data_IF_043728368737
#
_entry.id   IF_043728368737
#
_cell.length_a   1.000
_cell.length_b   1.000
_cell.length_c   1.000
_cell.angle_alpha   90.00
_cell.angle_beta   90.00
_cell.angle_gamma   90.00
#
_symmetry.space_group_name_H-M   'P 1'
#
loop_
_entity.id
_entity.type
_entity.pdbx_description
1 polymer ?
#
# COMPACT_ATOMS: atom_id res chain seq x y z
N UNK A 1 -26.87 -25.69 -3.00
CA UNK A 1 -26.18 -24.52 -2.91
C UNK A 1 -24.74 -24.82 -3.11
N UNK A 2 -24.15 -23.95 -3.67
CA UNK A 2 -22.47 -24.10 -3.79
C UNK A 2 -22.29 -23.01 -2.77
N UNK A 3 -21.56 -24.05 -2.03
CA UNK A 3 -20.84 -23.65 -0.07
C UNK A 3 -19.78 -22.57 -1.13
N UNK A 4 -19.85 -21.12 -1.02
CA UNK A 4 -19.15 -20.41 -1.15
C UNK A 4 -17.92 -20.26 -0.38
N UNK A 5 -16.77 -21.10 -0.30
CA UNK A 5 -15.61 -21.68 0.35
C UNK A 5 -14.48 -20.46 0.62
N UNK A 6 -14.80 -19.49 1.20
CA UNK A 6 -14.32 -18.48 1.49
C UNK A 6 -13.07 -18.86 2.41
N UNK A 7 -12.03 -18.84 1.69
CA UNK A 7 -10.56 -18.63 2.30
C UNK A 7 -9.94 -17.64 3.21
N UNK A 8 -10.85 -17.39 4.71
CA UNK A 8 -10.51 -16.90 5.28
C UNK A 8 -8.85 -16.31 5.89
N UNK A 9 -7.77 -17.62 6.26
CA UNK A 9 -6.18 -17.75 6.86
C UNK A 9 -6.02 -17.02 5.21
N UNK A 10 -6.06 -17.49 4.25
CA UNK A 10 -5.81 -16.75 2.99
C UNK A 10 -5.63 -15.11 2.73
N UNK A 11 -6.98 -14.82 3.11
CA UNK A 11 -7.87 -13.37 2.93
C UNK A 11 -6.72 -12.44 4.37
N UNK A 12 -6.85 -13.31 5.64
CA UNK A 12 -6.25 -12.33 7.00
C UNK A 12 -4.42 -12.41 6.56
N UNK A 13 -4.29 -13.27 5.72
CA UNK A 13 -2.76 -13.79 5.58
C UNK A 13 -2.13 -12.67 4.80
N UNK A 14 -3.02 -12.29 3.59
CA UNK A 14 -2.75 -11.32 2.62
C UNK A 14 -2.79 -10.03 3.05
N UNK A 15 -3.61 -9.61 3.47
CA UNK A 15 -4.14 -8.28 4.24
C UNK A 15 -2.68 -8.28 5.42
N UNK A 16 -2.25 -8.77 5.71
CA UNK A 16 -0.54 -8.56 6.68
C UNK A 16 0.23 -8.63 5.77
N UNK A 17 0.36 -9.51 4.47
CA UNK A 17 1.43 -9.28 3.49
C UNK A 17 1.05 -8.21 2.52
N UNK A 18 0.36 -7.59 2.61
CA UNK A 18 -0.02 -6.18 1.97
C UNK A 18 0.55 -4.99 2.77
N UNK A 19 0.47 -5.06 4.31
CA UNK A 19 0.67 -3.98 4.89
C UNK A 19 1.92 -4.29 5.37
N UNK A 20 2.91 -4.88 5.16
CA UNK A 20 4.27 -5.75 4.49
C UNK A 20 4.84 -5.13 3.73
N UNK A 21 4.41 -5.14 2.82
CA UNK A 21 4.50 -4.45 1.21
C UNK A 21 4.35 -2.90 0.60
N UNK A 22 3.45 -2.11 1.62
CA UNK A 22 3.15 -1.11 1.81
C UNK A 22 4.76 -0.35 2.88
N UNK A 23 4.76 -1.03 3.59
CA UNK A 23 6.11 -0.61 4.78
C UNK A 23 7.23 -0.67 3.66
N UNK A 24 7.79 -1.78 3.05
CA UNK A 24 8.69 -1.83 2.18
C UNK A 24 8.75 -0.88 0.76
N UNK A 25 7.52 -0.72 0.01
CA UNK A 25 7.54 0.44 -0.53
C UNK A 25 7.63 1.91 -0.08
N UNK A 26 6.64 2.32 1.04
CA UNK A 26 7.73 3.52 1.65
C UNK A 26 9.13 3.78 1.49
N UNK A 27 9.92 2.50 2.28
CA UNK A 27 11.38 2.40 2.49
C UNK A 27 11.84 2.63 1.07
N UNK A 28 11.83 1.85 0.26
CA UNK A 28 12.31 2.22 -1.37
C UNK A 28 11.43 3.59 -2.09
N UNK A 29 10.54 4.41 -1.80
CA UNK A 29 10.78 5.88 -2.04
C UNK A 29 11.35 6.07 -1.59
N UNK A 30 11.28 6.63 0.18
CA UNK A 30 12.72 7.62 0.68
C UNK A 30 13.70 7.00 0.57
N UNK A 31 14.26 6.16 0.00
CA UNK A 31 15.73 5.89 -0.49
C UNK A 31 15.73 6.27 -2.21
N UNK A 32 14.85 6.27 -2.79
CA UNK A 32 15.03 6.84 -3.83
C UNK A 32 14.60 8.54 -3.79
N UNK A 33 14.31 9.04 -3.08
CA UNK A 33 14.50 10.97 -2.77
C UNK A 33 15.47 10.92 -2.20
N UNK A 34 16.24 10.03 -1.52
CA UNK A 34 18.11 10.42 -0.92
C UNK A 34 18.50 9.71 -1.83
N UNK A 35 18.47 9.04 -3.05
CA UNK A 35 19.21 9.16 -3.81
C UNK A 35 19.25 10.12 -5.31
N UNK A 36 18.20 10.68 -5.12
CA UNK A 36 17.97 11.86 -6.14
C UNK A 36 18.23 13.31 -5.72
N UNK A 37 18.28 13.00 -4.25
CA UNK A 37 19.19 14.52 -3.50
C UNK A 37 20.72 14.25 -3.57
N UNK A 38 21.53 12.93 -3.60
CA UNK A 38 22.93 12.87 -4.17
C UNK A 38 23.21 13.05 -5.27
N UNK A 39 21.74 12.75 -6.44
CA UNK A 39 22.78 12.85 -7.64
C UNK A 39 22.01 14.95 -8.49
N UNK A 40 21.78 15.24 -7.23
CA UNK A 40 21.82 16.94 -7.40
C UNK A 40 23.03 17.38 -7.95
N UNK A 41 24.18 17.47 -7.23
CA UNK A 41 25.66 17.90 -7.84
C UNK A 41 25.59 17.76 -9.26
N UNK A 42 24.93 16.38 -9.31
CA UNK A 42 25.68 15.96 -11.44
C UNK A 42 24.66 17.01 -12.13
N UNK A 43 23.57 17.68 -11.45
CA UNK A 43 22.56 18.11 -12.24
C UNK A 43 22.30 19.53 -12.20
N UNK A 44 23.45 20.41 -11.63
CA UNK A 44 23.68 21.14 -11.27
C UNK A 44 23.42 22.21 -10.22
N UNK A 45 23.05 21.34 -9.02
CA UNK A 45 23.03 21.55 -7.84
C UNK A 45 21.03 21.45 -7.51
N UNK A 46 20.92 21.21 -6.46
CA UNK A 46 19.18 21.54 -6.33
C UNK A 46 18.97 23.09 -6.74
N UNK A 47 19.01 23.92 -7.36
CA UNK A 47 18.82 24.99 -7.73
C UNK A 47 18.36 24.59 -9.09
N UNK A 48 18.98 23.34 -9.86
CA UNK A 48 18.57 23.18 -11.26
C UNK A 48 16.92 22.61 -11.74
N UNK A 49 16.75 23.66 -12.54
CA UNK A 49 15.10 23.40 -13.33
C UNK A 49 14.82 22.11 -13.11
N UNK A 50 15.63 21.30 -13.87
CA UNK A 50 16.00 19.94 -14.62
C UNK A 50 16.14 19.03 -13.02
N UNK A 51 16.34 19.30 -12.17
CA UNK A 51 16.62 18.91 -10.73
C UNK A 51 15.29 18.80 -9.93
N UNK A 52 14.61 20.22 -10.09
CA UNK A 52 13.37 20.69 -9.27
C UNK A 52 12.06 19.76 -9.76
N UNK A 53 11.90 19.59 -11.72
CA UNK A 53 10.86 19.08 -12.07
C UNK A 53 11.20 17.42 -11.86
N UNK A 54 12.29 16.89 -11.44
CA UNK A 54 12.66 15.46 -11.35
C UNK A 54 11.62 15.02 -9.92
N UNK A 55 12.59 15.93 -9.01
CA UNK A 55 12.01 15.94 -7.00
C UNK A 55 10.27 16.42 -7.41
N UNK A 56 10.21 17.24 -7.73
CA UNK A 56 8.46 17.32 -7.88
C UNK A 56 7.94 16.23 -8.26
N UNK A 57 8.30 15.55 -9.68
CA UNK A 57 7.63 14.51 -9.99
C UNK A 57 7.33 12.98 -8.67
N UNK A 58 8.87 13.21 -8.65
CA UNK A 58 8.81 11.98 -7.21
C UNK A 58 8.38 12.05 -6.52
N UNK A 59 8.26 13.39 -6.01
CA UNK A 59 7.13 13.54 -4.59
C UNK A 59 5.87 13.49 -5.00
N UNK A 60 5.21 13.94 -5.83
CA UNK A 60 3.63 14.00 -6.51
C UNK A 60 3.83 12.45 -6.96
N UNK A 61 3.72 11.25 -7.45
CA UNK A 61 4.20 10.03 -8.10
C UNK A 61 4.42 9.31 -6.87
N UNK A 62 5.09 9.53 -5.51
CA UNK A 62 5.27 8.85 -4.61
C UNK A 62 4.22 9.17 -3.63
N UNK A 63 3.49 10.57 -3.54
CA UNK A 63 2.59 10.49 -2.37
C UNK A 63 1.52 9.44 -2.88
N UNK A 64 1.25 9.82 -3.93
CA UNK A 64 0.33 9.01 -4.49
C UNK A 64 -0.10 7.59 -4.82
N UNK A 65 0.81 7.07 -5.20
CA UNK A 65 1.45 5.27 -4.49
C UNK A 65 0.78 5.13 -2.99
N UNK A 66 2.16 5.74 -2.16
CA UNK A 66 1.11 5.39 -1.00
C UNK A 66 0.26 5.95 -0.57
N UNK A 67 -0.29 6.84 -1.22
CA UNK A 67 -2.25 6.83 -1.04
C UNK A 67 -2.90 5.48 -1.42
N UNK A 68 -2.56 5.19 -2.95
CA UNK A 68 -3.45 4.07 -3.01
C UNK A 68 -3.12 2.71 -2.46
N UNK A 69 -2.00 2.77 -2.13
CA UNK A 69 -1.39 1.36 -1.07
C UNK A 69 -2.04 1.23 0.06
N UNK A 70 -2.02 2.71 0.57
CA UNK A 70 -3.35 2.75 1.99
C UNK A 70 -4.38 2.38 1.92
N UNK A 71 -5.13 2.78 0.61
CA UNK A 71 -6.31 2.73 0.24
C UNK A 71 -6.57 1.07 -0.16
N UNK A 72 -5.51 0.56 -0.67
CA UNK A 72 -5.82 -1.21 -0.95
C UNK A 72 -5.77 -1.52 0.45
N UNK A 73 -4.70 -1.69 1.24
CA UNK A 73 -4.67 -2.26 2.69
C UNK A 73 -6.05 -1.87 3.43
N UNK A 74 -6.55 -1.23 3.41
CA UNK A 74 -7.89 -0.86 4.48
C UNK A 74 -8.85 -1.07 3.69
N UNK A 75 -8.97 -1.47 2.68
CA UNK A 75 -10.19 -1.87 1.97
C UNK A 75 -10.34 -3.39 2.13
N UNK A 76 -8.80 -4.16 2.10
CA UNK A 76 -8.34 -5.68 2.18
C UNK A 76 -9.02 -5.93 4.12
N UNK A 77 -8.44 -4.90 4.68
CA UNK A 77 -8.88 -4.81 6.29
C UNK A 77 -10.31 -5.14 6.39
N UNK A 78 -11.33 -4.14 5.45
CA UNK A 78 -12.83 -3.92 5.77
C UNK A 78 -13.40 -5.53 5.03
N UNK A 79 -12.75 -5.71 4.10
CA UNK A 79 -13.51 -7.35 3.91
C UNK A 79 -13.40 -7.72 4.10
N UNK A 80 -11.99 -8.27 4.97
CA UNK A 80 -11.55 -9.49 6.00
C UNK A 80 -12.57 -9.30 7.31
N UNK A 81 -12.97 -7.95 7.47
CA UNK A 81 -14.05 -8.03 8.94
C UNK A 81 -15.17 -8.18 8.25
N UNK A 82 -15.80 -7.57 7.26
CA UNK A 82 -17.29 -7.80 6.74
C UNK A 82 -17.35 -9.29 6.70
N UNK A 83 -16.67 -10.06 6.44
CA UNK A 83 -16.75 -11.32 5.71
C UNK A 83 -16.85 -12.28 7.07
N UNK A 84 -15.71 -12.20 7.81
CA UNK A 84 -15.86 -12.58 9.46
C UNK A 84 -16.84 -12.12 10.24
N UNK A 85 -17.80 -10.98 10.27
CA UNK A 85 -18.91 -10.84 10.93
C UNK A 85 -19.81 -11.52 9.86
N UNK A 86 -20.34 -11.70 8.82
CA UNK A 86 -21.00 -12.71 8.27
C UNK A 86 -21.48 -13.65 8.52
N UNK A 87 -20.03 -14.42 8.70
CA UNK A 87 -20.10 -16.09 9.33
C UNK A 87 -20.57 -16.27 10.35
N UNK A 88 -20.13 -15.17 11.24
CA UNK A 88 -20.67 -15.62 12.53
C UNK A 88 -21.90 -15.23 12.97
N UNK A 89 -22.89 -14.43 12.10
CA UNK A 89 -24.39 -14.49 12.02
C UNK A 89 -24.19 -15.54 11.58
N UNK A 90 -24.24 -16.14 10.69
CA UNK A 90 -24.48 -16.75 9.64
C UNK A 90 -24.78 -18.58 10.73
N UNK A 91 -23.54 -18.82 11.14
CA UNK A 91 -23.40 -20.02 12.40
C UNK A 91 -24.20 -19.87 13.90
N UNK A 92 -24.31 -18.39 13.59
CA UNK A 92 -25.48 -18.06 15.10
C UNK A 92 -26.70 -18.17 14.46
N UNK A 93 -27.23 -18.52 13.44
CA UNK A 93 -28.22 -18.75 13.05
C UNK A 93 -28.46 -19.75 12.38
N UNK A 94 -27.57 -21.07 12.76
CA UNK A 94 -27.44 -22.61 12.41
C UNK A 94 -27.45 -23.52 13.70
N UNK A 95 -26.94 -22.68 14.63
CA UNK A 95 -26.36 -23.13 16.18
C UNK A 95 -27.78 -23.38 16.84
#
# INVERSE_FOLDING_TARGET
MSEQVWNFAGIEGGAGEINGAVSTTQGLLDEGKASLGALAAVWGGSGSEAYQAVQARWDNTSAELNAALQNLAQTISEAGSTMAQTEAGVTGMFA
#
